data_IF_596383451548
#
_entry.id   IF_596383451548
#
_cell.length_a   1.000
_cell.length_b   1.000
_cell.length_c   1.000
_cell.angle_alpha   90.00
_cell.angle_beta   90.00
_cell.angle_gamma   90.00
#
_symmetry.space_group_name_H-M   'P 1'
#
loop_
_entity.id
_entity.type
_entity.pdbx_description
1 polymer ?
#
# COMPACT_ATOMS: atom_id res chain seq x y z
N UNK A 1 5.96 1.58 22.85
CA UNK A 1 6.77 0.49 22.92
C UNK A 1 6.14 -0.72 22.69
N UNK A 2 4.54 -0.79 23.21
CA UNK A 2 3.34 -2.01 23.67
C UNK A 2 1.89 -1.22 22.57
N UNK A 3 2.25 -0.20 21.73
CA UNK A 3 1.55 -0.03 20.79
C UNK A 3 1.18 -1.29 19.82
N UNK A 4 -0.25 -1.67 19.59
CA UNK A 4 -0.87 -2.91 19.11
C UNK A 4 -0.34 -3.14 17.94
N UNK A 5 -0.01 -2.38 16.91
CA UNK A 5 0.37 -2.53 15.50
C UNK A 5 1.85 -3.02 15.44
N UNK A 6 2.46 -2.79 16.44
CA UNK A 6 3.90 -3.07 16.14
C UNK A 6 4.38 -4.59 16.91
N UNK A 7 3.30 -5.11 17.64
CA UNK A 7 3.13 -6.82 17.92
C UNK A 7 1.71 -7.75 16.99
N UNK A 8 1.25 -6.81 16.83
CA UNK A 8 -0.39 -7.75 16.35
C UNK A 8 -0.39 -7.17 14.59
N UNK A 9 0.48 -6.02 14.13
CA UNK A 9 0.37 -5.68 12.48
C UNK A 9 -1.07 -5.31 12.16
N UNK A 10 -1.50 -4.61 13.55
CA UNK A 10 -2.85 -4.06 13.21
C UNK A 10 -2.96 -2.78 12.65
N UNK A 11 -2.71 -2.50 11.23
CA UNK A 11 -2.75 -1.37 9.86
C UNK A 11 -3.24 -1.93 8.41
N UNK A 12 -3.56 -0.13 7.95
CA UNK A 12 -3.71 -0.46 7.17
C UNK A 12 -3.19 0.58 6.27
N UNK A 13 -3.19 0.29 4.74
CA UNK A 13 -2.28 1.49 4.21
C UNK A 13 -2.83 2.25 2.56
N UNK A 14 -2.42 2.93 2.23
CA UNK A 14 -2.94 3.23 0.99
C UNK A 14 -2.44 3.88 0.12
N UNK A 15 -1.89 4.22 -1.33
CA UNK A 15 -0.88 4.76 -2.05
C UNK A 15 -1.83 5.28 -3.53
N UNK A 16 -1.71 6.97 -3.68
CA UNK A 16 -1.75 7.67 -4.41
C UNK A 16 -1.05 8.72 -4.94
N UNK A 17 -1.20 8.61 -6.03
CA UNK A 17 -0.18 10.34 -6.87
C UNK A 17 -0.86 11.84 -7.04
N UNK A 18 -0.60 12.16 -6.30
CA UNK A 18 -0.88 14.04 -7.37
C UNK A 18 0.63 14.35 -8.48
N UNK A 19 -0.57 14.86 -9.52
CA UNK A 19 0.28 14.95 -10.97
C UNK A 19 0.35 16.56 -11.14
N UNK A 20 1.22 17.47 -11.45
CA UNK A 20 0.99 19.39 -11.62
C UNK A 20 1.19 18.58 -13.26
N UNK A 21 -0.08 19.48 -14.15
CA UNK A 21 -0.19 19.52 -15.15
C UNK A 21 0.34 20.98 -15.66
N UNK A 22 0.11 21.14 -17.33
CA UNK A 22 0.93 21.82 -18.02
C UNK A 22 0.56 23.02 -17.60
N UNK A 23 -0.89 24.10 -17.19
CA UNK A 23 -1.70 24.50 -16.94
C UNK A 23 -1.07 24.96 -15.33
N UNK A 24 -0.51 24.42 -14.54
CA UNK A 24 -0.40 24.21 -12.70
C UNK A 24 -1.09 23.44 -11.91
N UNK A 25 -2.38 23.04 -12.46
CA UNK A 25 -3.72 22.53 -11.62
C UNK A 25 -2.46 21.39 -11.45
N UNK A 26 -3.14 21.14 -10.12
CA UNK A 26 -2.61 19.28 -9.71
C UNK A 26 -4.40 18.32 -9.47
N UNK A 27 -3.86 16.98 -9.80
CA UNK A 27 -5.02 16.00 -9.91
C UNK A 27 -4.61 15.06 -9.18
N UNK A 28 -5.30 14.27 -8.94
CA UNK A 28 -5.32 12.87 -8.48
C UNK A 28 -6.21 11.99 -9.32
N UNK A 29 -5.59 10.63 -9.19
CA UNK A 29 -6.65 10.02 -9.93
C UNK A 29 -7.67 8.92 -8.87
N UNK A 30 -9.25 9.53 -9.24
CA UNK A 30 -10.24 8.32 -8.45
C UNK A 30 -9.53 8.07 -6.98
N UNK A 31 -9.55 8.92 -6.15
CA UNK A 31 -9.10 9.22 -4.61
C UNK A 31 -10.50 7.92 -3.92
N UNK A 32 -11.75 8.75 -4.60
CA UNK A 32 -12.51 7.72 -3.94
C UNK A 32 -12.61 6.22 -3.71
N UNK A 33 -12.27 5.84 -5.12
CA UNK A 33 -11.69 4.74 -4.38
C UNK A 33 -10.79 3.65 -3.42
N UNK A 34 -9.70 4.35 -3.67
CA UNK A 34 -8.65 4.39 -2.62
C UNK A 34 -9.31 4.46 -1.34
N UNK A 35 -9.98 5.55 -0.86
CA UNK A 35 -10.79 5.94 -0.18
C UNK A 35 -11.77 4.43 0.23
N UNK A 36 -12.66 3.64 -1.06
CA UNK A 36 -13.54 2.69 -0.61
C UNK A 36 -12.40 1.20 -0.08
N UNK A 37 -11.50 1.45 -0.39
CA UNK A 37 -10.41 0.06 -0.42
C UNK A 37 -9.99 0.33 1.30
N UNK A 38 -9.68 1.71 1.54
CA UNK A 38 -8.99 1.78 2.98
C UNK A 38 -10.18 1.27 3.72
N UNK A 39 -11.55 1.76 3.66
CA UNK A 39 -12.64 0.91 4.32
C UNK A 39 -12.68 -0.07 4.36
N UNK A 40 -12.90 -0.83 3.26
CA UNK A 40 -12.74 -2.41 3.68
C UNK A 40 -11.44 -3.35 3.78
N UNK A 41 -10.28 -2.66 3.86
CA UNK A 41 -8.92 -2.85 4.50
C UNK A 41 -9.19 -2.43 6.28
N UNK A 42 -9.87 -1.26 6.23
CA UNK A 42 -10.30 -1.12 7.70
C UNK A 42 -10.95 -2.18 8.58
N UNK A 43 -12.02 -2.91 7.78
CA UNK A 43 -13.26 -3.26 8.28
C UNK A 43 -12.69 -4.95 8.41
N UNK A 44 -11.91 -5.04 7.39
CA UNK A 44 -10.84 -6.84 7.52
C UNK A 44 -10.09 -6.75 8.66
N UNK A 45 -8.99 -5.99 9.12
CA UNK A 45 -8.60 -5.88 10.07
C UNK A 45 -9.25 -5.54 11.69
N UNK A 46 -10.41 -5.09 12.23
CA UNK A 46 -11.06 -4.74 12.78
C UNK A 46 -11.08 -3.31 13.01
N UNK A 47 -10.40 -2.96 12.41
CA UNK A 47 -10.21 -0.90 12.52
C UNK A 47 -11.21 0.34 12.11
N UNK A 48 -11.12 1.34 12.71
CA UNK A 48 -12.38 2.19 12.58
C UNK A 48 -12.37 2.52 10.93
N UNK A 49 -13.56 2.88 10.54
CA UNK A 49 -13.59 2.71 8.40
C UNK A 49 -13.62 4.50 8.59
N UNK A 50 -12.67 5.29 8.22
CA UNK A 50 -12.87 6.61 7.94
C UNK A 50 -13.89 6.83 6.83
N UNK A 51 -14.64 8.01 6.79
CA UNK A 51 -15.19 8.14 5.63
C UNK A 51 -14.75 8.11 4.55
N UNK A 52 -15.18 8.03 3.31
CA UNK A 52 -14.69 8.61 2.16
C UNK A 52 -14.40 9.92 1.77
N UNK A 53 -15.70 10.38 2.01
CA UNK A 53 -15.21 12.00 2.20
C UNK A 53 -14.42 12.64 2.99
N UNK A 54 -13.45 12.26 4.10
CA UNK A 54 -13.30 12.64 4.88
C UNK A 54 -11.34 11.99 4.75
N UNK A 55 -11.23 10.95 4.26
CA UNK A 55 -10.23 10.21 3.22
C UNK A 55 -9.77 11.38 2.02
N UNK A 56 -10.77 11.98 1.41
CA UNK A 56 -10.45 12.59 -0.19
C UNK A 56 -10.15 14.10 0.39
N UNK A 57 -10.55 14.76 1.43
CA UNK A 57 -10.79 16.05 2.19
C UNK A 57 -8.87 16.14 2.51
N UNK A 58 -8.74 14.84 3.24
CA UNK A 58 -7.54 14.76 3.92
C UNK A 58 -6.23 15.04 2.82
N UNK A 59 -6.08 14.20 1.68
CA UNK A 59 -5.67 14.57 0.71
C UNK A 59 -5.47 16.07 -0.17
N UNK A 60 -6.83 16.24 -0.32
CA UNK A 60 -6.98 17.73 -0.52
C UNK A 60 -6.34 18.84 0.22
N UNK A 61 -6.43 18.63 1.60
CA UNK A 61 -5.73 19.52 2.18
C UNK A 61 -3.99 19.27 2.28
N UNK A 62 -3.95 18.13 2.30
CA UNK A 62 -2.63 18.22 2.19
C UNK A 62 -1.25 18.62 1.32
N UNK A 63 -2.56 18.47 -0.36
CA UNK A 63 -2.16 19.15 -1.49
C UNK A 63 -2.07 20.71 -1.32
N UNK A 64 -2.77 21.60 -0.90
CA UNK A 64 -3.29 22.76 -0.55
C UNK A 64 -2.02 23.30 0.28
N UNK A 65 -1.71 22.63 1.60
CA UNK A 65 -0.31 22.91 2.11
C UNK A 65 0.75 22.92 1.93
N UNK A 66 0.89 21.69 1.14
CA UNK A 66 2.05 21.34 0.17
C UNK A 66 1.99 20.89 -1.54
N UNK A 67 1.77 22.13 -2.15
CA UNK A 67 1.60 22.49 -3.38
C UNK A 67 2.78 22.69 -4.08
N UNK A 68 3.51 23.18 -3.13
CA UNK A 68 5.08 23.51 -4.17
C UNK A 68 5.85 22.31 -4.19
N UNK A 69 5.77 21.24 -3.52
CA UNK A 69 6.38 19.70 -3.43
C UNK A 69 6.06 18.62 -4.35
N UNK A 70 4.81 19.66 -5.42
CA UNK A 70 4.37 18.68 -6.62
C UNK A 70 5.29 18.74 -7.52
N UNK A 71 6.13 17.65 -8.12
CA UNK A 71 6.99 18.32 -9.04
C UNK A 71 6.70 18.42 -10.30
N UNK A 72 7.42 19.47 -11.43
CA UNK A 72 6.49 19.21 -12.91
C UNK A 72 7.46 18.67 -13.37
N UNK A 73 8.38 17.98 -13.03
CA UNK A 73 9.47 16.99 -14.19
C UNK A 73 8.42 16.10 -14.97
N UNK A 74 8.09 15.37 -16.15
CA UNK A 74 7.71 14.67 -16.62
C UNK A 74 8.17 13.29 -15.43
N UNK A 75 6.85 12.68 -15.94
CA UNK A 75 6.75 11.18 -15.17
C UNK A 75 6.66 11.61 -13.61
N UNK A 76 6.89 12.88 -12.64
CA UNK A 76 6.96 13.03 -11.37
C UNK A 76 5.82 13.09 -10.94
N UNK A 77 6.01 12.62 -9.83
CA UNK A 77 4.62 12.67 -8.83
C UNK A 77 5.24 12.98 -7.29
N UNK A 78 4.12 13.96 -6.48
CA UNK A 78 4.12 14.07 -5.02
C UNK A 78 2.95 12.26 -4.72
N UNK A 79 3.91 11.84 -4.40
CA UNK A 79 3.44 10.22 -3.79
C UNK A 79 2.71 10.57 -2.22
N UNK A 80 1.69 10.22 -1.80
CA UNK A 80 0.75 9.92 -0.87
C UNK A 80 0.36 8.82 -0.20
N UNK A 81 0.63 8.68 0.94
CA UNK A 81 1.00 7.66 2.09
C UNK A 81 -0.31 7.53 2.78
N UNK A 82 -1.43 7.17 2.72
CA UNK A 82 -2.82 7.64 3.83
C UNK A 82 -2.27 5.94 4.87
N UNK A 83 -2.86 5.94 5.87
CA UNK A 83 -2.19 4.93 6.66
C UNK A 83 -2.69 4.94 8.05
N UNK A 84 -3.22 4.26 8.48
CA UNK A 84 -4.09 3.47 10.03
C UNK A 84 -3.36 2.68 10.75
N UNK A 85 -2.67 3.09 11.66
CA UNK A 85 -2.23 2.09 12.50
C UNK A 85 -2.87 1.85 14.08
N UNK A 86 -3.12 1.02 15.08
CA UNK A 86 -3.54 0.51 16.10
C UNK A 86 -2.80 1.56 17.21
N UNK A 87 -2.62 2.46 17.91
CA UNK A 87 -2.58 3.32 18.94
C UNK A 87 -2.56 2.36 20.35
N UNK A 88 -3.28 1.58 20.53
CA UNK A 88 -3.46 1.42 22.28
C UNK A 88 -2.75 0.13 22.63
N UNK A 89 -2.26 0.68 23.62
CA UNK A 89 -0.86 0.34 24.48
C UNK A 89 -1.29 -1.36 25.03
N UNK A 90 -1.25 -2.31 24.76
CA UNK A 90 -1.26 -3.96 25.05
C UNK A 90 -0.55 -4.95 24.72
N UNK A 91 -0.68 -5.93 25.47
CA UNK A 91 0.08 -7.04 24.68
C UNK A 91 -0.43 -8.70 24.75
N UNK A 92 -2.10 -8.17 24.89
CA UNK A 92 -3.19 -9.40 24.50
C UNK A 92 -3.41 -9.29 23.13
N UNK A 93 -3.68 -10.75 22.61
CA UNK A 93 -4.19 -10.47 21.49
C UNK A 93 -5.75 -10.28 21.48
N UNK A 94 -5.99 -9.31 20.77
CA UNK A 94 -7.55 -8.66 20.30
C UNK A 94 -7.35 -7.70 19.52
N UNK A 95 -8.44 -7.38 19.00
CA UNK A 95 -8.49 -5.76 18.20
C UNK A 95 -8.30 -4.86 18.94
N UNK A 96 -7.92 -3.20 18.73
CA UNK A 96 -7.91 -2.65 19.73
C UNK A 96 -8.67 -1.55 19.60
N UNK A 97 -9.04 -0.80 20.50
CA UNK A 97 -10.04 0.41 20.47
C UNK A 97 -9.62 1.75 20.39
N UNK A 98 -8.28 2.02 20.09
CA UNK A 98 -7.75 3.14 19.68
C UNK A 98 -6.59 3.37 18.21
N UNK A 99 -7.18 3.99 17.27
CA UNK A 99 -6.18 4.13 16.05
C UNK A 99 -6.18 5.22 15.89
N UNK A 100 -5.11 5.61 15.15
CA UNK A 100 -5.07 6.96 14.41
C UNK A 100 -4.54 6.61 13.05
N UNK A 101 -4.92 7.87 12.28
CA UNK A 101 -4.93 7.95 11.20
C UNK A 101 -4.20 8.66 10.31
N UNK A 102 -3.17 9.00 9.43
CA UNK A 102 -1.81 9.63 9.07
C UNK A 102 -1.99 9.26 7.74
N UNK A 103 -1.84 10.71 6.83
CA UNK A 103 -1.13 10.96 5.82
C UNK A 103 0.23 11.26 5.26
N UNK A 104 1.49 11.02 5.14
CA UNK A 104 2.03 11.54 4.56
C UNK A 104 2.36 11.06 3.15
N UNK A 105 3.91 12.43 2.60
CA UNK A 105 3.79 12.65 1.52
C UNK A 105 5.84 12.57 1.03
N UNK A 106 5.34 12.47 -0.17
CA UNK A 106 6.68 12.20 -0.78
C UNK A 106 6.97 12.41 -2.19
N UNK A 107 8.19 13.37 -3.08
CA UNK A 107 7.90 13.40 -4.07
C UNK A 107 8.47 12.07 -4.84
N UNK A 108 7.97 11.40 -5.78
CA UNK A 108 8.45 10.74 -6.75
C UNK A 108 9.07 11.03 -8.03
N UNK A 109 9.97 10.33 -8.41
CA UNK A 109 10.41 10.36 -9.99
C UNK A 109 9.60 9.28 -10.72
N UNK A 110 10.14 9.08 -12.14
CA UNK A 110 9.51 7.80 -12.85
C UNK A 110 9.68 6.60 -12.26
N UNK A 111 8.53 5.15 -12.37
CA UNK A 111 8.54 4.53 -11.62
C UNK A 111 10.22 3.58 -12.34
N UNK A 112 9.44 3.61 -13.86
CA UNK A 112 11.16 3.20 -14.49
C UNK A 112 11.90 3.94 -14.54
N UNK A 113 13.22 4.10 -13.85
CA UNK A 113 13.98 5.02 -14.38
C UNK A 113 14.04 5.11 -15.82
N UNK A 114 14.67 3.98 -16.09
CA UNK A 114 15.50 3.88 -17.33
C UNK A 114 14.01 4.12 -18.80
N UNK A 115 12.97 4.45 -18.44
CA UNK A 115 11.99 4.40 -19.30
C UNK A 115 11.24 2.53 -19.17
N UNK A 116 10.58 2.59 -19.74
CA UNK A 116 9.48 1.20 -19.96
C UNK A 116 10.88 -0.62 -20.54
N UNK A 117 11.30 -1.03 -19.72
CA UNK A 117 12.06 -2.07 -20.54
C UNK A 117 11.35 -3.19 -19.70
N UNK A 118 11.68 -5.09 -20.63
CA UNK A 118 11.52 -5.97 -19.74
C UNK A 118 11.88 -6.10 -18.91
N UNK A 119 11.31 -6.94 -17.77
CA UNK A 119 12.05 -7.14 -16.14
C UNK A 119 11.39 -8.73 -16.04
N UNK A 120 12.60 -9.32 -15.55
CA UNK A 120 12.81 -10.67 -15.03
C UNK A 120 12.14 -10.98 -13.72
N UNK A 121 10.91 -12.05 -13.69
CA UNK A 121 10.19 -12.21 -12.64
C UNK A 121 10.28 -13.76 -12.04
N UNK A 122 10.85 -13.59 -10.71
CA UNK A 122 11.10 -14.61 -9.86
C UNK A 122 9.29 -15.11 -9.62
N UNK A 123 8.98 -16.79 -9.80
CA UNK A 123 8.00 -17.55 -9.75
C UNK A 123 8.51 -18.11 -8.38
N UNK A 124 7.36 -17.70 -7.42
CA UNK A 124 8.03 -18.44 -6.18
C UNK A 124 6.94 -19.92 -6.19
N UNK A 125 7.26 -20.53 -5.81
CA UNK A 125 6.95 -22.25 -5.71
C UNK A 125 6.52 -22.43 -3.74
N UNK A 126 7.31 -22.03 -3.12
CA UNK A 126 7.65 -22.42 -1.60
C UNK A 126 6.78 -21.32 -0.78
N UNK A 127 6.47 -20.26 -1.16
CA UNK A 127 5.71 -18.93 -0.52
C UNK A 127 4.52 -18.76 -1.58
N UNK A 128 3.25 -18.04 -0.40
CA UNK A 128 2.02 -18.01 -0.28
C UNK A 128 1.86 -16.74 -0.18
N UNK A 129 1.46 -15.22 -1.29
CA UNK A 129 1.18 -14.56 -0.93
C UNK A 129 -0.06 -14.03 -0.11
N UNK A 130 -0.91 -14.63 -0.81
CA UNK A 130 -2.68 -14.88 -0.11
C UNK A 130 -2.85 -16.28 0.23
N UNK A 131 -4.14 -16.49 1.14
CA UNK A 131 -4.95 -17.41 1.35
C UNK A 131 -6.30 -17.57 1.35
N UNK A 132 -7.05 -18.59 1.10
CA UNK A 132 -8.82 -18.51 2.13
C UNK A 132 -8.94 -18.26 3.27
N UNK A 133 -9.73 -17.33 3.50
CA UNK A 133 -9.82 -16.49 4.60
C UNK A 133 -8.65 -15.87 5.73
N UNK A 134 -7.66 -15.74 4.73
CA UNK A 134 -6.74 -14.74 5.27
C UNK A 134 -6.95 -13.10 4.89
N UNK A 135 -5.60 -12.13 4.63
CA UNK A 135 -5.76 -11.08 4.78
C UNK A 135 -5.56 -10.43 3.63
N UNK A 136 -5.97 -11.39 2.19
CA UNK A 136 -5.31 -11.12 1.24
C UNK A 136 -5.82 -9.81 -0.05
N UNK A 137 -6.94 -9.57 0.32
CA UNK A 137 -8.14 -8.50 0.27
C UNK A 137 -8.04 -7.53 0.79
N UNK A 138 -7.10 -7.28 1.34
CA UNK A 138 -6.26 -6.22 2.51
C UNK A 138 -5.31 -5.49 1.72
N UNK A 139 -5.39 -4.60 2.35
CA UNK A 139 -4.36 -3.71 1.87
C UNK A 139 -3.60 -3.17 3.45
N UNK A 140 -2.58 -4.07 3.47
CA UNK A 140 -2.45 -4.37 5.14
C UNK A 140 -0.86 -4.86 5.45
N UNK A 141 0.23 -4.15 5.71
CA UNK A 141 1.42 -4.97 5.86
C UNK A 141 1.99 -6.13 6.43
N UNK A 142 0.60 -7.05 6.88
CA UNK A 142 1.15 -8.54 7.08
C UNK A 142 1.21 -9.14 5.66
N UNK A 143 0.21 -8.95 4.98
CA UNK A 143 0.50 -9.47 3.55
C UNK A 143 1.86 -9.10 2.85
N UNK A 144 2.38 -7.53 2.98
CA UNK A 144 4.05 -7.50 2.49
C UNK A 144 5.20 -8.54 3.35
N UNK A 145 4.54 -8.24 4.29
CA UNK A 145 6.01 -8.94 5.20
C UNK A 145 5.74 -10.50 5.41
N UNK A 146 5.10 -11.13 4.59
CA UNK A 146 4.57 -12.11 4.24
C UNK A 146 5.84 -12.57 2.68
N UNK A 147 5.74 -11.41 2.06
CA UNK A 147 6.20 -11.62 0.59
C UNK A 147 7.45 -11.25 0.94
N UNK A 148 8.71 -10.67 2.05
CA UNK A 148 9.34 -10.30 1.72
C UNK A 148 10.62 -11.01 1.42
N UNK A 149 10.33 -12.43 1.97
CA UNK A 149 11.18 -13.74 1.62
C UNK A 149 11.30 -13.85 0.14
N UNK A 150 10.29 -13.80 -0.66
CA UNK A 150 10.45 -14.62 -1.95
C UNK A 150 10.86 -13.52 -2.76
N UNK A 151 10.48 -12.41 -2.12
CA UNK A 151 11.32 -11.46 -2.93
C UNK A 151 12.97 -11.07 -2.72
N UNK A 152 13.56 -11.75 -1.68
CA UNK A 152 15.08 -11.43 -1.44
C UNK A 152 15.45 -12.70 -2.12
N UNK A 153 14.53 -13.59 -2.42
CA UNK A 153 14.99 -14.61 -3.17
C UNK A 153 15.14 -14.46 -4.87
N UNK A 154 14.29 -13.67 -5.11
CA UNK A 154 13.93 -13.10 -6.78
C UNK A 154 14.92 -12.65 -6.42
N UNK A 155 15.71 -11.44 -5.88
CA UNK A 155 16.79 -10.47 -6.26
C UNK A 155 17.69 -11.42 -6.24
N UNK A 156 18.30 -12.58 -5.09
CA UNK A 156 19.71 -13.60 -5.39
C UNK A 156 19.36 -14.14 -6.70
N UNK A 157 18.35 -14.53 -7.52
CA UNK A 157 18.09 -14.78 -8.78
C UNK A 157 18.50 -13.68 -10.02
N UNK A 158 18.47 -12.03 -9.23
CA UNK A 158 18.55 -11.54 -10.36
C UNK A 158 17.14 -11.17 -10.62
N UNK A 159 16.33 -11.49 -10.85
CA UNK A 159 14.74 -10.75 -10.98
C UNK A 159 14.50 -9.66 -10.32
N UNK A 160 13.10 -8.83 -11.00
CA UNK A 160 13.32 -7.47 -10.45
C UNK A 160 11.89 -8.05 -9.62
N UNK A 161 10.86 -8.69 -9.35
CA UNK A 161 9.66 -8.81 -9.24
C UNK A 161 9.50 -10.32 -8.89
N UNK A 162 8.58 -10.49 -8.20
CA UNK A 162 8.36 -12.17 -7.70
C UNK A 162 6.57 -12.30 -8.09
N UNK A 163 6.43 -13.45 -8.67
CA UNK A 163 5.25 -13.92 -8.70
C UNK A 163 4.38 -15.06 -8.27
N UNK A 164 3.61 -14.75 -7.31
CA UNK A 164 2.79 -15.89 -6.44
C UNK A 164 1.89 -16.80 -7.17
N UNK A 165 1.82 -17.88 -6.98
CA UNK A 165 0.83 -18.63 -7.50
C UNK A 165 -0.27 -19.16 -6.55
N UNK A 166 -1.34 -20.07 -6.65
CA UNK A 166 -2.38 -20.38 -5.51
C UNK A 166 -1.95 -20.82 -4.46
N UNK A 167 -2.32 -20.92 -3.43
CA UNK A 167 -1.64 -21.32 -2.43
C UNK A 167 -2.44 -22.76 -2.30
N UNK A 168 -3.39 -23.23 -2.72
CA UNK A 168 -4.12 -24.72 -2.51
C UNK A 168 -4.08 -25.41 -3.74
N UNK A 169 -4.04 -25.04 -5.26
CA UNK A 169 -3.92 -25.74 -5.98
C UNK A 169 -2.66 -25.84 -6.83
N UNK A 170 -1.94 -24.68 -6.53
CA UNK A 170 -0.77 -24.27 -7.40
C UNK A 170 -0.80 -24.47 -8.76
N UNK A 171 -2.28 -24.24 -9.65
CA UNK A 171 -2.32 -24.45 -10.97
C UNK A 171 -2.44 -23.09 -11.33
N UNK A 172 -2.54 -21.72 -10.76
CA UNK A 172 -3.36 -20.52 -10.71
C UNK A 172 -2.08 -19.40 -10.53
N UNK A 173 -1.91 -18.20 -11.21
CA UNK A 173 -1.52 -17.22 -10.88
C UNK A 173 -2.11 -16.39 -10.17
N UNK A 174 -1.60 -15.74 -8.85
CA UNK A 174 -2.46 -15.32 -8.30
C UNK A 174 -1.64 -13.50 -8.77
N UNK A 175 -0.50 -13.30 -7.82
CA UNK A 175 -0.81 -12.00 -8.51
C UNK A 175 1.03 -11.46 -8.59
N UNK A 176 1.54 -10.28 -8.94
CA UNK A 176 2.62 -9.88 -8.81
C UNK A 176 2.83 -9.10 -7.03
N UNK A 177 3.95 -9.51 -6.25
CA UNK A 177 4.63 -9.03 -5.00
C UNK A 177 4.24 -7.61 -5.17
N UNK A 178 4.77 -6.49 -6.44
CA UNK A 178 4.93 -5.60 -5.96
C UNK A 178 3.98 -4.56 -7.01
N UNK A 179 3.23 -5.22 -7.67
CA UNK A 179 2.59 -4.84 -8.92
C UNK A 179 1.38 -5.68 -9.45
N UNK A 180 -0.14 -4.92 -10.20
CA UNK A 180 -0.53 -5.84 -10.61
C UNK A 180 -0.71 -6.28 -11.93
#
# INVERSE_FOLDING_TARGET
>A
PAAAVLHYGQEIFEGIKAYRHADGSIWTFRPEANGARLQRSAARLALPQLPVAEFTESLRQLIAVDHAWVPSAPESSLYFRPFMIATEAFLGVRPAHAAAYYVIASPAGAYFAKGVAPVSIWLSEDYARAAKGGTGAAKCGGNYAASLIAQYEGYEHGCSQVLFIEATGRDRVEELGGMN
#
